data_IF_557226583427
#
_entry.id   IF_557226583427
#
_cell.length_a   1.000
_cell.length_b   1.000
_cell.length_c   1.000
_cell.angle_alpha   90.00
_cell.angle_beta   90.00
_cell.angle_gamma   90.00
#
_symmetry.space_group_name_H-M   'P 1'
#
loop_
_entity.id
_entity.type
_entity.pdbx_description
1 polymer ?
#
# COMPACT_ATOMS: atom_id res chain seq x y z
N UNK A 1 5.97 -3.12 -9.20
CA UNK A 1 5.31 -3.65 -10.13
C UNK A 1 5.14 -4.77 -10.55
N UNK A 2 4.17 -5.31 -11.17
CA UNK A 2 3.97 -6.48 -11.35
C UNK A 2 3.92 -6.45 -12.92
N UNK A 3 4.44 -7.60 -13.33
CA UNK A 3 4.54 -7.61 -14.95
C UNK A 3 3.64 -9.21 -14.83
N UNK A 4 2.65 -9.23 -15.72
CA UNK A 4 2.22 -10.02 -16.56
C UNK A 4 2.43 -10.47 -18.04
N UNK A 5 1.84 -11.66 -18.61
CA UNK A 5 2.27 -12.35 -19.70
C UNK A 5 1.20 -12.35 -20.34
N UNK A 6 0.77 -12.52 -21.68
CA UNK A 6 -0.30 -12.94 -22.44
C UNK A 6 -0.23 -14.11 -22.67
N UNK A 7 -0.88 -15.14 -22.71
CA UNK A 7 -0.81 -16.72 -22.80
C UNK A 7 -1.83 -17.43 -23.81
N UNK A 8 -3.39 -16.99 -23.62
CA UNK A 8 -3.76 -17.45 -24.03
C UNK A 8 -5.08 -16.42 -25.29
N UNK A 9 -4.51 -15.50 -25.86
CA UNK A 9 -4.39 -14.90 -26.90
C UNK A 9 -3.95 -14.03 -27.77
N UNK A 10 -4.49 -14.01 -28.60
CA UNK A 10 -3.38 -13.25 -30.26
C UNK A 10 -3.44 -11.32 -29.72
N UNK A 11 -4.39 -10.83 -29.04
CA UNK A 11 -4.13 -9.32 -28.67
C UNK A 11 -5.33 -9.83 -27.94
N UNK A 12 -5.43 -8.68 -26.65
CA UNK A 12 -6.11 -8.20 -25.59
C UNK A 12 -6.26 -6.95 -25.55
N UNK A 13 -7.50 -6.24 -25.29
CA UNK A 13 -7.15 -4.69 -25.01
C UNK A 13 -8.44 -4.28 -23.94
N UNK A 14 -7.98 -4.28 -22.79
CA UNK A 14 -9.26 -4.14 -21.52
C UNK A 14 -8.45 -3.35 -20.53
N UNK A 15 -8.24 -4.00 -19.36
CA UNK A 15 -7.88 -3.97 -17.93
C UNK A 15 -6.03 -3.13 -18.26
N UNK A 16 -5.90 -3.92 -19.30
CA UNK A 16 -4.21 -3.85 -19.77
C UNK A 16 -4.33 -3.94 -21.71
N UNK A 17 -3.35 -3.63 -21.88
CA UNK A 17 -3.22 -3.47 -23.37
C UNK A 17 -2.17 -4.78 -23.62
N UNK A 18 -1.97 -5.91 -24.02
CA UNK A 18 -1.43 -6.79 -24.67
C UNK A 18 -1.43 -7.44 -25.85
N UNK A 19 -0.28 -7.56 -26.54
CA UNK A 19 -0.84 -8.12 -28.27
C UNK A 19 0.36 -9.62 -27.84
N UNK A 20 0.32 -10.04 -29.08
CA UNK A 20 1.65 -10.79 -29.52
C UNK A 20 2.86 -10.51 -29.59
N UNK A 21 3.16 -9.04 -30.33
CA UNK A 21 4.62 -8.62 -30.18
C UNK A 21 5.07 -8.17 -28.73
N UNK A 22 4.31 -7.84 -27.99
CA UNK A 22 4.40 -7.67 -26.83
C UNK A 22 3.59 -8.09 -25.88
N UNK A 23 3.77 -9.22 -25.60
CA UNK A 23 2.74 -10.35 -24.68
C UNK A 23 2.80 -9.83 -23.09
N UNK A 24 4.17 -9.22 -22.72
CA UNK A 24 4.30 -8.69 -21.58
C UNK A 24 3.74 -7.25 -21.02
N UNK A 25 3.18 -7.26 -20.16
CA UNK A 25 2.86 -5.63 -19.67
C UNK A 25 2.77 -5.81 -18.17
N UNK A 26 3.12 -4.39 -17.79
CA UNK A 26 4.14 -4.19 -16.31
C UNK A 26 2.92 -2.87 -15.57
N UNK A 27 2.34 -3.38 -14.94
CA UNK A 27 1.23 -2.58 -14.47
C UNK A 27 1.80 -2.11 -12.87
N UNK A 28 0.89 -0.84 -12.36
CA UNK A 28 1.60 -0.38 -11.16
C UNK A 28 1.19 -0.94 -10.21
N UNK A 29 -0.53 -1.30 -10.52
CA UNK A 29 -1.70 -1.19 -9.40
C UNK A 29 -1.79 -2.96 -9.47
N UNK A 30 -1.90 -3.74 -8.23
CA UNK A 30 -2.28 -4.86 -7.66
C UNK A 30 -3.52 -5.79 -8.24
N UNK A 31 -4.94 -4.20 -7.89
CA UNK A 31 -5.79 -4.75 -8.65
C UNK A 31 -6.08 -4.54 -10.15
N UNK A 32 -5.26 -3.98 -10.70
CA UNK A 32 -5.22 -4.14 -12.42
C UNK A 32 -4.77 -5.51 -12.78
N UNK A 33 -3.46 -6.30 -11.63
CA UNK A 33 -3.02 -7.20 -12.17
C UNK A 33 -4.11 -8.37 -12.00
N UNK A 34 -4.59 -8.37 -11.05
CA UNK A 34 -5.59 -9.06 -10.23
C UNK A 34 -6.78 -9.46 -11.40
N UNK A 35 -7.65 -8.61 -11.71
CA UNK A 35 -8.68 -7.91 -12.58
C UNK A 35 -8.22 -8.93 -14.24
N UNK A 36 -6.25 -8.57 -14.45
CA UNK A 36 -6.45 -8.77 -16.06
C UNK A 36 -5.82 -10.58 -15.54
N UNK A 37 -5.30 -11.06 -14.45
CA UNK A 37 -5.48 -12.50 -14.23
C UNK A 37 -6.83 -12.98 -14.32
N UNK A 38 -7.58 -12.86 -13.50
CA UNK A 38 -8.99 -13.07 -13.31
C UNK A 38 -9.71 -13.46 -15.09
N UNK A 39 -9.15 -12.63 -16.02
CA UNK A 39 -9.48 -12.84 -17.03
C UNK A 39 -9.30 -14.51 -17.79
N UNK A 40 -8.31 -14.99 -17.17
CA UNK A 40 -7.77 -16.10 -17.66
C UNK A 40 -6.91 -15.96 -18.54
N UNK A 41 -6.49 -14.43 -19.53
CA UNK A 41 -5.85 -14.39 -20.59
C UNK A 41 -4.25 -13.94 -20.32
N UNK A 42 -4.27 -13.38 -18.89
CA UNK A 42 -3.06 -13.24 -18.10
C UNK A 42 -2.57 -14.25 -17.13
N UNK A 43 -1.47 -14.31 -17.13
CA UNK A 43 -0.60 -14.40 -15.94
C UNK A 43 0.50 -14.37 -15.42
N UNK A 44 0.57 -13.95 -14.27
CA UNK A 44 1.66 -13.24 -13.23
C UNK A 44 3.02 -13.52 -13.51
N UNK A 45 4.16 -13.49 -14.17
CA UNK A 45 5.95 -13.49 -14.36
C UNK A 45 6.32 -12.78 -13.49
N UNK A 46 6.38 -11.82 -12.86
CA UNK A 46 6.77 -10.95 -12.13
C UNK A 46 6.01 -10.46 -11.08
N UNK A 47 5.96 -10.30 -10.05
CA UNK A 47 5.32 -9.61 -9.02
C UNK A 47 6.75 -9.01 -7.96
N UNK A 48 7.01 -7.94 -8.41
CA UNK A 48 7.70 -7.18 -7.17
C UNK A 48 6.56 -6.54 -6.54
N UNK A 49 6.36 -7.16 -5.48
CA UNK A 49 5.31 -7.02 -4.51
C UNK A 49 5.16 -5.56 -4.11
N UNK A 50 4.02 -4.71 -4.77
CA UNK A 50 3.67 -3.55 -4.43
C UNK A 50 3.26 -3.85 -2.70
N UNK A 51 4.03 -3.14 -1.83
CA UNK A 51 3.76 -3.16 -0.56
C UNK A 51 2.39 -1.94 -0.30
N UNK A 52 1.58 -3.17 0.31
CA UNK A 52 0.16 -2.45 -0.27
C UNK A 52 0.17 -0.81 0.00
N UNK A 53 -0.50 -0.09 -0.67
CA UNK A 53 -0.95 0.74 -0.19
C UNK A 53 -1.97 0.87 0.60
N UNK A 54 -1.37 0.52 2.28
CA UNK A 54 -2.17 0.45 3.54
C UNK A 54 -3.20 2.10 3.22
N UNK A 55 -4.57 1.91 3.78
CA UNK A 55 -5.31 2.92 3.58
C UNK A 55 -5.18 4.16 4.44
N UNK A 56 -5.44 5.30 4.34
CA UNK A 56 -4.93 6.11 4.94
C UNK A 56 -6.17 5.49 6.50
N UNK A 57 -5.55 4.92 7.38
CA UNK A 57 -6.05 3.97 8.43
C UNK A 57 -5.93 5.24 9.69
N UNK A 58 -7.19 5.70 10.02
CA UNK A 58 -7.32 6.69 11.45
C UNK A 58 -6.40 5.44 12.10
N UNK A 59 -5.88 5.49 12.78
CA UNK A 59 -4.73 4.64 13.78
C UNK A 59 -5.82 4.39 14.78
N UNK A 60 -6.48 3.44 15.36
CA UNK A 60 -7.01 3.22 16.34
C UNK A 60 -6.26 2.56 17.28
N UNK A 61 -6.54 3.39 18.46
CA UNK A 61 -5.94 2.18 20.04
C UNK A 61 -5.42 0.97 19.30
N UNK A 62 -6.29 0.25 19.17
CA UNK A 62 -6.26 -1.65 19.13
C UNK A 62 -5.59 -1.87 17.83
N UNK A 63 -5.38 -0.85 16.98
CA UNK A 63 -4.42 -1.10 15.77
C UNK A 63 -3.39 -0.53 16.18
N UNK A 64 -2.51 0.26 16.90
CA UNK A 64 -1.58 0.79 17.07
C UNK A 64 -1.15 -0.22 18.48
N UNK A 65 -1.88 -0.82 19.37
CA UNK A 65 -1.33 -1.88 20.10
C UNK A 65 -0.94 -2.93 19.24
N UNK A 66 -1.30 -3.42 17.74
CA UNK A 66 -1.06 -4.73 17.01
C UNK A 66 0.67 -4.31 16.58
N UNK A 67 0.85 -2.98 16.72
CA UNK A 67 2.20 -2.68 15.72
C UNK A 67 3.23 -2.63 16.81
N UNK A 68 4.06 -3.21 16.29
CA UNK A 68 5.53 -3.39 17.54
C UNK A 68 6.03 -1.48 17.41
N UNK A 69 7.05 -1.71 19.01
CA UNK A 69 8.06 -0.15 19.02
C UNK A 69 7.92 0.46 18.05
N UNK A 70 8.78 -0.13 16.74
CA UNK A 70 9.21 0.19 15.65
C UNK A 70 8.46 0.72 14.03
N UNK A 71 7.38 0.28 15.20
CA UNK A 71 5.99 0.92 13.51
C UNK A 71 5.64 2.06 14.38
N UNK A 72 5.19 2.23 15.80
CA UNK A 72 4.30 2.93 16.59
C UNK A 72 5.49 4.41 16.48
N UNK A 73 6.72 4.04 16.70
CA UNK A 73 8.07 5.30 16.33
C UNK A 73 8.17 6.16 15.35
N UNK A 74 8.03 4.94 14.31
CA UNK A 74 7.71 5.57 12.83
C UNK A 74 6.76 6.09 12.64
N UNK A 75 5.40 5.95 13.17
CA UNK A 75 4.30 7.08 13.10
C UNK A 75 4.49 8.42 13.70
N UNK A 76 5.35 8.48 15.04
CA UNK A 76 4.85 9.78 15.40
C UNK A 76 6.42 11.01 15.07
N UNK A 77 7.33 10.12 14.00
CA UNK A 77 8.62 10.44 13.35
C UNK A 77 7.63 11.12 12.10
N UNK A 78 6.85 10.41 11.84
CA UNK A 78 6.08 10.95 9.93
C UNK A 78 5.23 11.89 10.66
N UNK A 79 4.62 12.01 11.63
CA UNK A 79 3.83 13.23 12.01
C UNK A 79 4.73 14.07 12.70
N UNK A 80 6.46 14.45 12.37
CA UNK A 80 7.17 15.24 12.61
C UNK A 80 7.59 15.20 14.20
N UNK A 81 6.86 14.23 15.52
CA UNK A 81 7.34 14.78 16.53
C UNK A 81 8.19 13.27 16.65
N UNK A 82 9.05 13.64 18.04
CA UNK A 82 9.88 12.92 18.55
C UNK A 82 9.36 11.57 19.29
N UNK A 83 9.92 9.99 18.75
CA UNK A 83 8.85 9.15 19.47
C UNK A 83 9.65 8.40 20.54
N UNK A 84 10.93 9.29 21.20
CA UNK A 84 11.39 9.34 22.96
C UNK A 84 10.45 10.45 23.59
N UNK A 85 9.65 11.01 23.21
CA UNK A 85 8.99 11.98 24.75
C UNK A 85 8.13 10.89 25.00
N UNK A 86 7.25 9.73 24.46
CA UNK A 86 6.78 8.38 25.02
C UNK A 86 7.44 7.48 25.51
N UNK A 87 7.58 7.10 26.89
CA UNK A 87 8.24 6.38 27.41
C UNK A 87 8.40 4.93 27.62
N UNK A 88 6.42 4.65 27.18
CA UNK A 88 5.81 3.25 27.15
C UNK A 88 5.31 3.23 25.68
N UNK A 89 4.93 2.01 25.50
CA UNK A 89 4.17 1.42 24.48
C UNK A 89 2.36 2.47 24.96
N UNK A 90 1.64 2.42 25.70
CA UNK A 90 0.22 3.21 25.56
C UNK A 90 1.14 4.57 25.59
N UNK A 91 2.14 5.19 26.14
CA UNK A 91 2.10 6.87 26.00
C UNK A 91 2.54 6.89 24.31
N UNK A 92 3.39 6.40 23.83
CA UNK A 92 3.20 6.23 22.43
C UNK A 92 1.97 6.22 21.68
N UNK A 93 1.18 5.18 21.84
CA UNK A 93 -0.62 4.83 21.52
C UNK A 93 -1.11 6.03 21.53
N UNK A 94 -1.38 6.79 22.57
CA UNK A 94 -2.01 7.99 23.35
C UNK A 94 -1.76 9.22 22.41
N UNK A 95 0.07 8.97 22.33
CA UNK A 95 0.40 10.53 21.65
C UNK A 95 -0.46 10.72 20.07
N UNK A 96 0.07 9.09 19.40
CA UNK A 96 -0.25 9.03 17.86
C UNK A 96 -2.11 9.29 17.56
N UNK A 97 -2.57 8.54 18.88
CA UNK A 97 -4.41 9.25 19.03
C UNK A 97 -4.69 10.56 18.69
N UNK A 98 -3.60 11.40 19.39
CA UNK A 98 -3.89 12.84 19.53
C UNK A 98 -3.62 13.55 19.15
N UNK A 99 -2.15 13.24 18.14
CA UNK A 99 -1.57 13.81 17.04
C UNK A 99 -2.32 13.89 15.59
N UNK A 100 -3.21 12.70 15.46
CA UNK A 100 -3.94 12.08 14.68
C UNK A 100 -5.31 13.40 14.72
N UNK A 101 -6.09 13.10 15.71
CA UNK A 101 -7.24 14.16 16.34
C UNK A 101 -6.62 15.82 16.28
N UNK A 102 -5.69 16.18 16.67
CA UNK A 102 -4.88 17.49 16.19
C UNK A 102 -4.61 18.17 14.85
N UNK A 103 -4.59 16.60 13.69
CA UNK A 103 -3.89 17.13 12.68
C UNK A 103 -4.82 16.84 11.65
N UNK A 104 -6.30 17.72 11.03
CA UNK A 104 -6.94 17.90 10.58
C UNK A 104 -6.10 18.27 8.89
N UNK A 105 -5.47 17.53 8.61
CA UNK A 105 -4.82 18.16 7.02
C UNK A 105 -4.73 19.40 6.82
N UNK A 106 -3.23 19.56 7.21
CA UNK A 106 -2.74 20.50 6.37
C UNK A 106 -1.99 20.02 5.11
N UNK A 107 -3.48 20.32 4.10
CA UNK A 107 -2.79 19.56 2.56
C UNK A 107 -1.96 21.33 2.25
N UNK A 108 -0.42 20.61 2.18
CA UNK A 108 0.34 21.73 1.19
C UNK A 108 -0.34 21.48 -0.11
N UNK A 109 -0.67 22.80 -0.38
CA UNK A 109 -1.11 22.94 -2.07
C UNK A 109 0.28 22.98 -2.87
#
# INVERSE_FOLDING_TARGET
MIKLKLKNALSYNGVVSANEKSPFVEVKSKEAADKAVKTGYFEVVEEQEPKEPKEPEVHTKASLKKLNKEQQEAIISQAGWDPSTAKNEEDRISFILEIQDSNPTETEE
#
